data_IF_742972148690
#
_entry.id   IF_742972148690
#
_cell.length_a   1.000
_cell.length_b   1.000
_cell.length_c   1.000
_cell.angle_alpha   90.00
_cell.angle_beta   90.00
_cell.angle_gamma   90.00
#
_symmetry.space_group_name_H-M   'P 1'
#
loop_
_entity.id
_entity.type
_entity.pdbx_description
1 polymer ?
#
# COMPACT_ATOMS: atom_id res chain seq x y z
N UNK A 1 8.19 -32.37 -38.39
CA UNK A 1 7.38 -33.44 -37.55
C UNK A 1 5.73 -32.49 -37.78
N UNK A 2 4.77 -33.31 -37.99
CA UNK A 2 3.62 -32.77 -37.85
C UNK A 2 3.27 -31.64 -38.78
N UNK A 3 2.57 -31.44 -40.02
CA UNK A 3 1.61 -30.82 -40.82
C UNK A 3 1.49 -29.41 -40.94
N UNK A 4 0.44 -28.78 -41.63
CA UNK A 4 -1.01 -29.46 -42.43
C UNK A 4 -0.48 -29.46 -44.04
N UNK A 5 -0.86 -30.36 -44.29
CA UNK A 5 -1.19 -30.94 -45.71
C UNK A 5 -2.37 -30.56 -46.67
N UNK A 6 -2.57 -30.31 -47.78
CA UNK A 6 -3.70 -30.40 -48.72
C UNK A 6 -4.58 -29.91 -48.16
N UNK A 7 -5.68 -28.83 -49.56
CA UNK A 7 -6.31 -29.16 -50.45
C UNK A 7 -6.37 -28.01 -51.47
N UNK A 8 -5.56 -27.95 -52.24
CA UNK A 8 -6.42 -28.31 -53.79
C UNK A 8 -7.53 -27.37 -54.08
N UNK A 9 -7.84 -26.68 -55.48
CA UNK A 9 -7.48 -26.64 -57.22
C UNK A 9 -8.34 -25.27 -57.45
N UNK A 10 -7.91 -25.38 -58.90
CA UNK A 10 -7.61 -25.51 -60.01
C UNK A 10 -7.45 -24.57 -61.01
N UNK A 11 -5.98 -24.01 -61.99
CA UNK A 11 -5.39 -23.55 -63.09
C UNK A 11 -6.40 -22.10 -63.38
N UNK A 12 -5.61 -21.83 -64.07
CA UNK A 12 -4.58 -21.45 -64.86
C UNK A 12 -3.90 -20.05 -65.60
N UNK A 13 -3.57 -19.31 -66.44
CA UNK A 13 -2.01 -20.14 -67.03
C UNK A 13 -0.83 -18.81 -67.43
N UNK A 14 0.61 -19.45 -67.27
CA UNK A 14 1.04 -19.44 -68.51
C UNK A 14 1.62 -17.69 -68.81
N UNK A 15 2.96 -17.33 -68.89
CA UNK A 15 3.51 -16.62 -69.92
C UNK A 15 3.88 -15.37 -69.36
N UNK A 16 4.76 -14.48 -69.37
CA UNK A 16 6.23 -14.46 -69.82
C UNK A 16 6.47 -13.39 -70.37
N UNK A 17 6.70 -11.65 -70.48
CA UNK A 17 6.76 -11.33 -71.51
C UNK A 17 6.85 -11.37 -72.81
N UNK A 18 6.02 -10.12 -73.41
CA UNK A 18 6.21 -9.48 -74.95
C UNK A 18 5.72 -8.05 -74.91
N UNK A 19 6.18 -7.41 -75.25
CA UNK A 19 6.12 -5.89 -75.56
C UNK A 19 4.72 -5.20 -75.93
N UNK A 20 4.30 -4.32 -75.54
CA UNK A 20 4.22 -3.24 -76.86
C UNK A 20 4.59 -1.70 -75.51
N UNK A 21 5.37 -0.81 -76.80
CA UNK A 21 5.45 0.36 -76.53
C UNK A 21 3.98 0.87 -77.28
N UNK A 22 3.40 1.84 -77.16
CA UNK A 22 2.66 2.88 -78.08
C UNK A 22 1.49 3.47 -77.75
N UNK A 23 1.61 4.47 -77.57
CA UNK A 23 0.12 5.92 -77.62
C UNK A 23 -1.35 5.26 -77.30
N UNK A 24 -1.92 6.15 -75.89
CA UNK A 24 -2.47 7.11 -76.08
C UNK A 24 -2.41 8.46 -75.14
N UNK A 25 -2.47 9.20 -76.94
CA UNK A 25 -2.21 10.48 -76.67
C UNK A 25 -3.87 11.39 -76.96
N UNK A 26 -4.51 12.02 -76.31
CA UNK A 26 -5.57 12.75 -76.57
C UNK A 26 -6.59 12.99 -75.34
N UNK A 27 -5.91 14.21 -74.66
CA UNK A 27 -7.19 14.61 -73.32
C UNK A 27 -6.74 15.85 -73.14
N UNK A 28 -6.86 17.17 -73.91
CA UNK A 28 -6.66 18.55 -73.51
C UNK A 28 -6.85 18.90 -71.53
N UNK A 29 -6.68 20.09 -70.68
CA UNK A 29 -6.56 21.26 -71.53
C UNK A 29 -4.92 21.89 -71.51
N UNK A 30 -5.40 23.33 -72.17
CA UNK A 30 -4.59 24.22 -72.01
C UNK A 30 -3.80 24.79 -71.07
N UNK A 31 -3.12 25.21 -70.05
CA UNK A 31 -2.33 26.30 -69.16
C UNK A 31 -1.49 27.25 -70.74
N UNK A 32 -2.43 28.65 -70.63
CA UNK A 32 -2.13 29.15 -71.70
C UNK A 32 -0.08 30.02 -71.16
N UNK A 33 0.46 29.76 -72.21
CA UNK A 33 1.94 30.03 -71.87
C UNK A 33 1.60 32.17 -72.21
N UNK A 34 1.00 32.49 -71.64
CA UNK A 34 0.05 33.79 -71.65
C UNK A 34 1.25 34.76 -71.19
N UNK A 35 2.21 34.65 -71.23
CA UNK A 35 3.60 35.98 -71.78
C UNK A 35 3.81 36.53 -72.99
N UNK A 36 2.88 36.84 -74.40
CA UNK A 36 3.76 37.86 -75.20
C UNK A 36 3.90 38.72 -74.40
N UNK A 37 5.40 39.69 -74.91
CA UNK A 37 6.04 40.50 -74.43
C UNK A 37 6.78 40.35 -72.92
N UNK A 38 7.32 38.91 -72.86
CA UNK A 38 8.60 39.30 -72.17
C UNK A 38 9.88 38.96 -72.62
N UNK A 39 10.67 39.20 -71.90
CA UNK A 39 12.49 39.24 -72.74
C UNK A 39 12.91 37.64 -72.17
N UNK A 40 12.42 37.31 -71.06
CA UNK A 40 12.89 35.88 -70.30
C UNK A 40 11.74 35.13 -70.22
N UNK A 41 11.85 34.12 -70.76
CA UNK A 41 10.80 32.92 -70.30
C UNK A 41 11.37 31.74 -69.20
N UNK A 42 10.84 31.49 -68.26
CA UNK A 42 11.43 30.57 -67.40
C UNK A 42 10.78 29.02 -67.37
N UNK A 43 11.12 28.46 -67.33
CA UNK A 43 10.92 26.74 -67.98
C UNK A 43 10.85 25.74 -66.69
N UNK A 44 10.01 24.91 -66.29
CA UNK A 44 10.24 23.96 -65.40
C UNK A 44 11.39 22.81 -65.96
N UNK A 45 12.85 22.41 -65.58
CA UNK A 45 13.51 22.00 -65.35
C UNK A 45 12.92 19.94 -65.00
N UNK A 46 11.87 20.26 -66.11
CA UNK A 46 11.41 18.38 -66.19
C UNK A 46 10.11 18.08 -65.12
N UNK A 47 9.88 16.82 -64.44
CA UNK A 47 8.65 16.64 -63.68
C UNK A 47 8.33 17.52 -62.80
N UNK A 48 6.92 17.54 -61.76
CA UNK A 48 6.36 18.13 -61.39
C UNK A 48 7.61 19.14 -60.17
N UNK A 49 7.09 20.44 -59.95
CA UNK A 49 8.54 20.49 -58.37
C UNK A 49 7.99 22.19 -57.88
N UNK A 50 8.68 22.16 -57.02
CA UNK A 50 8.44 23.76 -55.96
C UNK A 50 7.71 24.85 -56.50
N UNK A 51 6.85 25.48 -56.07
CA UNK A 51 6.59 26.68 -56.77
C UNK A 51 7.59 27.97 -56.48
N UNK A 52 8.08 28.65 -57.35
CA UNK A 52 9.03 29.97 -57.55
C UNK A 52 7.94 30.97 -57.23
N UNK A 53 8.24 32.43 -57.17
CA UNK A 53 7.60 33.58 -57.16
C UNK A 53 8.42 34.15 -58.10
N UNK A 54 8.16 34.43 -59.56
CA UNK A 54 8.76 35.50 -60.17
C UNK A 54 8.47 36.82 -59.71
N UNK A 55 8.58 37.94 -59.27
CA UNK A 55 8.16 39.41 -60.19
C UNK A 55 8.92 39.94 -61.03
N UNK A 56 7.98 40.99 -61.99
CA UNK A 56 8.54 41.61 -62.66
C UNK A 56 7.31 42.61 -63.36
N UNK A 57 8.10 43.78 -62.62
CA UNK A 57 7.29 45.18 -62.80
C UNK A 57 6.35 45.36 -61.96
N UNK A 58 6.07 44.51 -60.66
CA UNK A 58 5.39 44.64 -60.19
C UNK A 58 3.87 43.29 -60.79
N UNK A 59 3.98 42.46 -61.65
CA UNK A 59 3.32 41.41 -61.91
C UNK A 59 3.72 40.10 -60.93
N UNK A 60 3.33 39.65 -60.51
CA UNK A 60 3.88 38.04 -59.97
C UNK A 60 2.95 37.12 -60.92
N UNK A 61 4.23 36.11 -60.82
CA UNK A 61 3.95 34.85 -61.49
C UNK A 61 4.18 33.63 -60.71
N UNK A 62 3.91 32.40 -60.55
CA UNK A 62 4.64 31.47 -60.33
C UNK A 62 4.40 30.48 -61.03
N UNK A 63 6.13 30.20 -60.99
CA UNK A 63 6.34 29.13 -61.98
C UNK A 63 7.27 27.72 -61.14
N UNK A 64 7.30 26.64 -61.64
CA UNK A 64 7.17 25.30 -61.11
C UNK A 64 8.77 25.08 -61.69
N UNK A 65 9.41 24.50 -60.06
CA UNK A 65 11.13 24.47 -60.14
C UNK A 65 11.77 23.11 -59.26
N UNK A 66 12.47 22.76 -60.31
CA UNK A 66 12.44 21.23 -59.70
C UNK A 66 13.61 20.67 -58.83
N UNK A 67 13.73 20.60 -57.76
CA UNK A 67 14.53 20.53 -56.95
C UNK A 67 14.92 21.94 -56.22
N UNK A 68 14.66 23.16 -56.62
CA UNK A 68 15.02 24.33 -56.45
C UNK A 68 15.77 25.54 -57.99
N UNK A 69 15.80 24.38 -58.73
CA UNK A 69 16.95 24.55 -59.97
C UNK A 69 15.46 25.33 -61.19
N UNK A 70 15.83 26.30 -61.66
CA UNK A 70 15.17 26.89 -62.73
C UNK A 70 15.80 27.13 -64.09
N UNK A 71 15.46 26.73 -65.45
CA UNK A 71 15.78 26.88 -66.55
C UNK A 71 15.33 28.16 -67.23
N UNK A 72 16.53 29.16 -67.97
CA UNK A 72 16.25 30.43 -67.98
C UNK A 72 16.38 31.00 -69.31
N UNK A 73 16.08 31.21 -70.10
CA UNK A 73 15.73 31.02 -71.80
C UNK A 73 15.26 32.45 -72.56
N UNK A 74 16.29 32.66 -72.91
CA UNK A 74 16.60 34.52 -73.57
C UNK A 74 15.20 34.20 -74.65
N UNK A 75 14.05 34.96 -74.81
CA UNK A 75 13.29 35.02 -75.86
C UNK A 75 13.50 35.54 -76.72
N UNK A 76 12.68 35.13 -77.87
CA UNK A 76 13.33 36.16 -80.10
C UNK A 76 13.15 37.27 -79.83
N UNK A 77 12.02 38.15 -79.06
CA UNK A 77 12.28 39.78 -78.96
C UNK A 77 13.46 40.21 -78.46
N UNK A 78 14.97 39.46 -77.43
CA UNK A 78 15.52 39.83 -77.06
C UNK A 78 16.71 39.87 -78.40
N UNK A 79 16.55 38.72 -78.71
CA UNK A 79 17.78 38.38 -79.65
C UNK A 79 17.39 39.42 -81.02
N UNK A 80 16.51 40.08 -81.30
CA UNK A 80 17.01 41.68 -82.06
C UNK A 80 17.24 43.11 -81.48
N UNK A 81 17.14 42.96 -80.58
CA UNK A 81 17.99 44.12 -79.50
C UNK A 81 19.48 43.96 -79.57
N UNK A 82 20.04 44.26 -80.32
CA UNK A 82 21.69 45.08 -80.09
C UNK A 82 22.00 46.28 -79.06
N UNK A 83 22.27 45.98 -78.35
CA UNK A 83 22.30 46.85 -76.71
C UNK A 83 21.95 46.11 -75.62
N UNK A 84 21.65 45.44 -75.55
CA UNK A 84 21.34 45.01 -74.14
C UNK A 84 21.81 43.62 -73.31
N UNK A 85 22.47 44.18 -71.66
CA UNK A 85 23.56 43.46 -71.06
C UNK A 85 22.61 43.19 -69.71
N UNK A 86 22.79 41.94 -69.20
CA UNK A 86 22.44 41.08 -68.33
C UNK A 86 23.18 41.23 -66.97
N UNK A 87 22.55 41.55 -65.86
CA UNK A 87 23.24 40.87 -64.13
C UNK A 87 22.28 40.57 -63.55
N UNK A 88 23.04 39.15 -63.31
CA UNK A 88 22.11 38.28 -61.93
C UNK A 88 23.23 37.80 -60.89
N UNK A 89 22.46 37.90 -60.02
CA UNK A 89 22.79 37.59 -58.62
C UNK A 89 22.00 37.62 -57.40
N UNK A 90 22.55 37.02 -56.54
CA UNK A 90 21.52 36.78 -55.17
C UNK A 90 21.88 38.01 -54.20
N UNK A 91 20.53 38.24 -53.68
CA UNK A 91 20.73 39.37 -52.34
C UNK A 91 21.22 38.87 -51.65
N UNK A 92 22.23 38.49 -50.85
CA UNK A 92 22.99 38.25 -49.45
C UNK A 92 24.25 39.30 -48.89
N UNK A 93 23.98 39.37 -47.66
CA UNK A 93 24.43 40.83 -47.01
C UNK A 93 25.74 40.96 -47.51
N UNK A 94 26.68 40.31 -48.16
CA UNK A 94 28.34 40.49 -48.37
C UNK A 94 28.79 40.30 -49.43
N UNK A 95 28.48 39.73 -50.61
CA UNK A 95 28.76 39.33 -52.15
C UNK A 95 27.47 39.13 -52.92
N UNK A 96 27.78 40.17 -54.28
CA UNK A 96 27.17 40.05 -55.43
C UNK A 96 28.36 39.51 -56.10
N UNK A 97 27.80 38.06 -56.30
CA UNK A 97 28.32 37.17 -57.86
C UNK A 97 27.70 37.53 -58.69
N UNK A 98 28.37 38.10 -59.50
CA UNK A 98 27.79 38.30 -61.14
C UNK A 98 28.29 37.65 -61.77
N UNK A 99 27.09 36.91 -62.73
CA UNK A 99 27.36 36.06 -64.34
C UNK A 99 27.23 36.73 -65.13
N UNK A 100 28.21 36.97 -65.98
CA UNK A 100 28.34 37.65 -67.29
C UNK A 100 27.64 36.96 -68.50
N UNK A 101 27.32 35.86 -68.42
CA UNK A 101 26.04 35.34 -69.26
C UNK A 101 25.47 34.26 -68.55
N UNK A 102 24.08 33.76 -67.98
CA UNK A 102 23.75 33.43 -67.07
C UNK A 102 22.75 32.04 -67.62
N UNK A 103 22.90 32.11 -69.05
CA UNK A 103 21.86 31.06 -69.97
C UNK A 103 22.04 30.00 -70.52
N UNK A 104 22.98 29.32 -69.92
CA UNK A 104 24.24 28.19 -70.34
C UNK A 104 23.22 27.02 -69.63
N UNK A 105 22.98 27.21 -68.13
CA UNK A 105 22.57 26.41 -67.38
C UNK A 105 21.80 26.59 -66.14
N UNK A 106 21.07 25.55 -65.49
CA UNK A 106 20.14 25.98 -65.00
C UNK A 106 20.39 26.32 -63.40
N UNK A 107 19.94 27.29 -62.70
CA UNK A 107 20.12 27.97 -61.66
C UNK A 107 19.40 27.36 -60.25
N UNK A 108 20.26 27.60 -59.48
CA UNK A 108 19.69 26.36 -58.03
C UNK A 108 18.83 27.85 -57.22
N UNK A 109 17.85 28.07 -56.86
CA UNK A 109 17.39 28.90 -55.96
C UNK A 109 17.35 28.09 -54.64
N UNK A 110 18.05 28.75 -53.19
CA UNK A 110 18.22 28.51 -52.00
C UNK A 110 17.10 29.12 -51.54
N UNK A 111 16.31 28.55 -50.57
CA UNK A 111 14.97 28.76 -49.81
C UNK A 111 15.27 29.51 -49.56
N UNK A 112 14.17 31.05 -49.30
CA UNK A 112 14.26 32.01 -48.36
C UNK A 112 15.16 33.10 -49.04
N UNK A 113 16.13 33.13 -50.15
CA UNK A 113 17.07 34.00 -50.61
C UNK A 113 16.14 34.67 -51.98
N UNK A 114 16.13 35.62 -52.21
CA UNK A 114 16.12 36.55 -53.12
C UNK A 114 17.08 36.41 -54.34
N UNK A 115 16.68 36.14 -55.86
CA UNK A 115 17.65 36.15 -56.82
C UNK A 115 17.31 36.89 -58.03
N UNK A 116 18.03 37.98 -58.37
CA UNK A 116 18.22 39.24 -58.99
C UNK A 116 18.45 38.92 -60.57
N UNK A 117 17.59 39.22 -61.60
CA UNK A 117 18.13 39.36 -62.89
C UNK A 117 17.50 40.87 -63.24
N UNK A 118 18.52 41.82 -63.65
CA UNK A 118 18.78 43.12 -63.92
C UNK A 118 19.10 43.53 -65.63
N UNK A 119 18.07 43.89 -66.56
CA UNK A 119 18.55 43.89 -67.84
C UNK A 119 18.41 45.29 -68.07
N UNK A 120 19.84 45.37 -68.73
CA UNK A 120 20.58 46.87 -68.31
C UNK A 120 20.90 47.12 -70.16
N UNK A 121 20.79 48.81 -70.26
CA UNK A 121 20.73 49.20 -71.67
C UNK A 121 22.34 49.04 -71.76
N UNK A 122 23.30 48.67 -72.39
CA UNK A 122 24.72 49.02 -73.08
C UNK A 122 25.32 50.47 -72.84
N UNK A 123 24.77 51.23 -73.48
CA UNK A 123 25.01 52.69 -73.64
C UNK A 123 25.05 53.25 -72.16
N UNK A 124 23.73 53.16 -71.96
CA UNK A 124 22.96 54.04 -70.84
C UNK A 124 23.32 53.68 -69.36
N UNK A 125 23.83 52.18 -69.62
CA UNK A 125 23.42 51.74 -68.15
C UNK A 125 22.57 51.68 -67.18
N UNK A 126 21.14 52.23 -67.85
CA UNK A 126 20.19 52.01 -67.22
C UNK A 126 19.09 50.77 -67.41
N UNK A 127 18.15 50.70 -65.63
CA UNK A 127 17.68 49.36 -66.15
C UNK A 127 16.57 49.61 -66.43
N UNK A 128 16.19 48.61 -67.38
CA UNK A 128 15.14 48.82 -68.24
C UNK A 128 14.25 47.06 -67.67
N UNK A 129 14.72 46.68 -67.12
CA UNK A 129 13.50 45.64 -66.10
C UNK A 129 14.39 44.78 -65.21
N UNK A 130 13.94 43.97 -64.01
CA UNK A 130 14.18 43.36 -63.52
C UNK A 130 13.12 42.31 -63.12
N UNK A 131 13.90 41.30 -62.93
CA UNK A 131 12.82 39.96 -62.50
C UNK A 131 13.66 39.36 -61.27
N UNK A 132 13.09 39.47 -60.09
CA UNK A 132 13.24 38.41 -58.63
C UNK A 132 12.41 37.26 -59.23
N UNK A 133 12.86 36.62 -58.49
CA UNK A 133 12.75 34.98 -58.43
C UNK A 133 13.22 34.65 -56.99
N UNK A 134 12.26 34.58 -56.10
CA UNK A 134 11.76 34.18 -54.69
C UNK A 134 11.27 32.51 -54.70
N UNK A 135 11.72 31.63 -53.87
CA UNK A 135 12.21 30.69 -53.65
C UNK A 135 11.12 30.74 -51.55
N UNK A 136 10.12 30.98 -51.79
CA UNK A 136 10.42 30.92 -50.27
C UNK A 136 10.35 29.39 -49.35
N UNK A 137 10.73 29.75 -48.37
CA UNK A 137 11.26 28.75 -47.07
C UNK A 137 9.66 28.19 -46.23
N UNK A 138 9.50 27.01 -47.03
CA UNK A 138 8.58 26.37 -46.36
C UNK A 138 8.99 25.51 -44.83
N UNK A 139 8.21 25.87 -44.31
CA UNK A 139 8.31 25.05 -42.45
C UNK A 139 7.09 24.27 -42.23
N UNK A 140 7.00 23.15 -42.19
CA UNK A 140 6.17 22.38 -41.03
C UNK A 140 5.25 23.13 -40.36
N UNK A 141 4.14 23.26 -39.87
CA UNK A 141 3.82 23.68 -38.57
C UNK A 141 2.64 22.30 -38.69
N UNK A 142 2.96 21.89 -36.88
CA UNK A 142 2.06 20.53 -36.62
C UNK A 142 1.52 21.14 -35.61
N UNK A 143 0.34 20.90 -34.93
CA UNK A 143 -0.84 20.73 -34.38
C UNK A 143 -1.00 19.65 -33.39
N UNK A 144 -0.84 19.27 -32.62
CA UNK A 144 -1.05 18.23 -31.43
C UNK A 144 -2.35 17.99 -30.69
N UNK A 145 -3.04 17.01 -31.95
CA UNK A 145 -4.36 17.00 -31.11
C UNK A 145 -4.46 15.48 -30.69
N UNK A 146 -5.25 15.95 -29.15
CA UNK A 146 -5.70 14.74 -28.25
C UNK A 146 -6.54 14.40 -28.52
N UNK A 147 -6.69 13.28 -28.94
CA UNK A 147 -8.11 12.59 -28.97
C UNK A 147 -8.85 12.05 -28.01
N UNK A 148 -8.53 11.90 -26.51
CA UNK A 148 -9.35 12.16 -25.93
C UNK A 148 -9.92 13.70 -25.04
N UNK A 149 -9.12 14.35 -25.20
CA UNK A 149 -9.89 15.89 -24.71
C UNK A 149 -10.17 16.78 -26.03
N UNK A 150 -10.45 15.80 -27.43
CA UNK A 150 -10.66 17.19 -28.59
C UNK A 150 -10.24 18.59 -28.60
N UNK A 151 -8.83 18.85 -28.16
CA UNK A 151 -8.11 19.75 -28.48
C UNK A 151 -6.98 19.67 -28.78
N UNK A 152 -6.80 21.03 -29.55
CA UNK A 152 -5.34 20.74 -30.61
C UNK A 152 -4.45 21.94 -29.72
N UNK A 153 -3.05 21.61 -29.31
CA UNK A 153 -2.15 22.45 -29.10
C UNK A 153 -1.44 22.91 -30.46
N UNK A 154 -1.35 24.09 -30.56
CA UNK A 154 -0.27 24.58 -31.42
C UNK A 154 1.01 24.77 -30.89
N UNK A 155 2.10 24.78 -31.50
CA UNK A 155 3.49 25.07 -31.13
C UNK A 155 3.28 26.94 -30.88
N UNK A 156 3.52 27.49 -30.09
CA UNK A 156 3.19 28.31 -29.98
C UNK A 156 4.33 29.32 -30.98
N UNK A 157 3.92 30.58 -31.79
CA UNK A 157 4.67 31.19 -32.52
C UNK A 157 5.60 32.13 -31.73
N UNK A 158 6.52 31.43 -31.23
CA UNK A 158 7.86 32.34 -31.17
C UNK A 158 8.85 31.20 -31.03
N UNK A 159 10.03 32.01 -31.18
CA UNK A 159 11.14 31.25 -31.36
C UNK A 159 12.39 30.45 -30.33
N UNK A 160 11.58 29.68 -29.33
CA UNK A 160 11.80 29.45 -28.40
C UNK A 160 11.18 27.25 -27.65
N UNK A 161 12.08 26.85 -28.35
CA UNK A 161 11.70 25.53 -28.28
C UNK A 161 11.23 25.15 -26.96
N UNK A 162 10.03 24.69 -26.73
CA UNK A 162 9.10 24.35 -25.64
C UNK A 162 8.72 22.97 -25.82
N UNK A 163 10.07 22.11 -24.46
CA UNK A 163 9.62 20.67 -25.06
C UNK A 163 8.20 20.81 -24.51
N UNK A 164 7.26 20.20 -25.33
CA UNK A 164 5.62 19.46 -25.10
C UNK A 164 5.88 18.03 -24.20
N UNK A 165 5.01 18.27 -23.22
CA UNK A 165 4.98 17.54 -22.11
C UNK A 165 4.04 16.48 -22.50
N UNK A 166 3.78 15.35 -22.67
CA UNK A 166 3.24 14.14 -22.66
C UNK A 166 2.43 13.18 -21.81
N UNK A 167 1.55 12.85 -21.08
CA UNK A 167 1.24 11.86 -20.14
C UNK A 167 1.64 10.34 -21.04
N UNK A 168 2.04 9.61 -20.33
CA UNK A 168 2.55 7.94 -21.32
C UNK A 168 1.50 7.22 -21.50
N UNK A 169 -0.04 7.59 -21.24
CA UNK A 169 -1.08 6.58 -21.79
C UNK A 169 -2.01 7.44 -22.94
N UNK A 170 -1.56 8.71 -23.54
CA UNK A 170 -2.54 9.51 -24.41
C UNK A 170 -1.74 9.25 -25.65
N UNK A 171 -2.59 9.13 -26.26
CA UNK A 171 -2.90 8.71 -27.84
C UNK A 171 -2.43 10.37 -28.55
N UNK A 172 -1.73 10.52 -29.62
CA UNK A 172 -1.52 12.14 -29.79
C UNK A 172 -1.40 11.59 -31.46
N UNK A 173 -2.44 12.22 -32.30
CA UNK A 173 -2.34 12.58 -33.62
C UNK A 173 -1.28 13.85 -33.76
N UNK A 174 -0.50 13.97 -34.67
CA UNK A 174 0.52 15.06 -35.02
C UNK A 174 -0.31 15.47 -36.10
N UNK A 175 -1.05 16.65 -36.64
CA UNK A 175 -1.80 16.79 -37.63
C UNK A 175 -1.26 17.98 -38.75
N UNK A 176 -0.61 18.37 -39.71
CA UNK A 176 0.03 19.16 -40.55
C UNK A 176 -0.38 20.34 -41.19
N UNK A 177 -0.72 21.72 -40.33
CA UNK A 177 -1.42 22.54 -41.25
C UNK A 177 -0.67 22.87 -42.33
N UNK A 178 -1.71 23.56 -43.62
CA UNK A 178 -1.81 23.54 -44.72
C UNK A 178 -1.54 24.64 -44.48
N UNK A 179 -0.41 25.28 -45.81
CA UNK A 179 -0.95 26.46 -46.18
C UNK A 179 -0.87 26.91 -47.72
N UNK A 180 -2.14 27.98 -47.86
CA UNK A 180 -2.94 28.20 -49.14
C UNK A 180 -2.23 28.12 -50.12
N UNK A 181 -2.23 27.70 -51.58
CA UNK A 181 -1.35 27.49 -52.16
C UNK A 181 -0.35 26.49 -52.53
N UNK A 182 -0.19 25.41 -51.09
CA UNK A 182 0.86 24.45 -51.51
C UNK A 182 0.10 23.53 -50.31
N UNK A 183 -1.29 22.94 -50.90
CA UNK A 183 -2.27 22.27 -50.48
C UNK A 183 -1.42 20.91 -51.06
N UNK A 184 -1.93 19.89 -50.13
CA UNK A 184 -1.16 18.72 -51.03
C UNK A 184 0.30 18.09 -50.59
N UNK A 185 0.95 18.83 -50.08
CA UNK A 185 2.68 18.70 -49.99
C UNK A 185 3.30 17.16 -49.13
N UNK A 186 3.89 16.41 -49.14
CA UNK A 186 4.38 15.22 -48.54
C UNK A 186 5.21 15.66 -47.45
N UNK A 187 5.43 15.73 -46.43
CA UNK A 187 6.19 15.68 -45.16
C UNK A 187 7.07 14.87 -44.57
N UNK A 188 7.94 14.46 -45.02
CA UNK A 188 9.05 13.67 -43.83
C UNK A 188 9.24 13.82 -42.93
N UNK A 189 9.31 13.28 -41.69
CA UNK A 189 9.37 12.98 -40.55
C UNK A 189 10.65 11.66 -39.97
N UNK A 190 11.00 12.05 -38.54
CA UNK A 190 11.88 11.32 -37.94
C UNK A 190 12.21 11.70 -36.46
N UNK A 191 11.70 10.71 -35.82
CA UNK A 191 11.08 10.64 -33.96
C UNK A 191 12.72 9.93 -33.74
N UNK A 192 13.42 10.71 -32.98
CA UNK A 192 14.42 10.22 -32.37
C UNK A 192 14.00 10.05 -30.56
N UNK A 193 14.00 8.87 -30.10
CA UNK A 193 14.39 8.54 -28.57
C UNK A 193 15.81 9.37 -28.45
N UNK A 194 15.99 10.06 -27.48
CA UNK A 194 17.06 10.67 -26.72
C UNK A 194 17.69 9.79 -25.54
N UNK A 195 17.31 8.50 -25.04
CA UNK A 195 17.15 7.55 -24.24
C UNK A 195 17.96 6.45 -25.16
N UNK A 196 17.40 5.77 -26.24
CA UNK A 196 18.06 4.92 -26.65
C UNK A 196 18.49 4.88 -27.98
N UNK A 197 18.70 6.68 -28.07
CA UNK A 197 19.30 6.57 -29.62
C UNK A 197 18.17 5.89 -30.77
N UNK A 198 17.49 5.26 -30.52
CA UNK A 198 16.39 4.52 -31.71
C UNK A 198 15.78 5.69 -32.51
N UNK A 199 15.38 5.38 -33.77
CA UNK A 199 14.90 6.64 -34.28
C UNK A 199 13.61 5.63 -36.14
N UNK A 200 12.52 6.49 -35.65
CA UNK A 200 11.42 6.15 -36.10
C UNK A 200 11.15 7.71 -37.18
N UNK A 201 11.04 6.61 -38.44
CA UNK A 201 11.13 7.69 -39.74
C UNK A 201 9.87 7.29 -41.04
N UNK A 202 9.12 8.32 -41.26
CA UNK A 202 8.71 8.03 -42.67
C UNK A 202 7.88 8.95 -43.16
N UNK A 203 7.14 9.33 -44.23
CA UNK A 203 6.17 10.07 -44.60
C UNK A 203 5.16 10.34 -44.65
N UNK A 204 4.50 11.55 -44.15
CA UNK A 204 3.17 11.68 -44.17
C UNK A 204 2.53 12.87 -44.82
N UNK A 205 1.12 12.90 -45.68
CA UNK A 205 0.52 14.06 -46.11
C UNK A 205 -0.42 15.00 -45.84
N UNK A 206 -0.64 14.19 -44.58
CA UNK A 206 -2.19 15.11 -43.45
C UNK A 206 -1.68 15.19 -41.87
N UNK A 207 -1.43 13.64 -41.62
CA UNK A 207 -1.25 13.37 -40.40
C UNK A 207 0.10 12.17 -40.11
N UNK A 208 0.46 12.32 -39.32
CA UNK A 208 1.44 10.97 -38.30
C UNK A 208 0.63 10.21 -37.80
N UNK A 209 0.60 9.24 -37.77
CA UNK A 209 -0.56 8.20 -36.90
C UNK A 209 0.75 7.37 -36.08
N UNK A 210 0.48 6.65 -35.44
CA UNK A 210 0.66 5.29 -34.96
C UNK A 210 2.73 5.90 -34.01
N UNK A 211 2.51 6.89 -33.88
CA UNK A 211 3.93 7.76 -33.04
C UNK A 211 3.66 7.20 -31.44
N UNK A 212 4.81 5.98 -31.32
CA UNK A 212 5.13 5.23 -29.90
C UNK A 212 6.14 5.95 -29.36
N UNK A 213 5.56 6.38 -28.09
CA UNK A 213 5.95 6.81 -27.37
C UNK A 213 6.03 6.37 -25.56
N UNK A 214 7.71 5.93 -25.37
CA UNK A 214 7.89 5.53 -23.79
C UNK A 214 8.10 6.46 -22.79
N UNK A 215 7.42 6.26 -21.85
CA UNK A 215 7.45 6.94 -20.36
C UNK A 215 8.55 7.41 -19.83
N UNK A 216 8.80 7.99 -19.41
CA UNK A 216 9.85 9.11 -18.55
C UNK A 216 10.96 9.08 -20.14
N UNK A 217 10.24 9.96 -20.99
CA UNK A 217 11.71 9.32 -21.88
C UNK A 217 11.45 10.97 -22.89
N UNK A 218 12.76 11.70 -23.05
CA UNK A 218 12.10 12.71 -24.39
C UNK A 218 13.12 12.19 -25.75
N UNK A 219 11.97 12.95 -26.64
CA UNK A 219 12.23 12.47 -28.14
C UNK A 219 12.41 14.28 -29.03
N UNK A 220 13.29 13.72 -29.72
CA UNK A 220 13.70 14.71 -31.02
C UNK A 220 12.53 14.43 -32.36
N UNK A 221 12.03 15.09 -32.84
CA UNK A 221 11.13 14.96 -33.92
C UNK A 221 11.93 16.41 -34.55
N UNK A 222 12.11 15.42 -36.11
CA UNK A 222 12.51 16.54 -37.12
C UNK A 222 11.75 16.11 -38.27
N UNK A 223 11.48 17.26 -38.95
CA UNK A 223 10.32 17.35 -40.24
C UNK A 223 10.75 18.03 -41.12
N UNK A 224 10.73 17.78 -42.31
CA UNK A 224 10.63 18.34 -43.32
C UNK A 224 9.49 18.36 -44.87
N UNK A 225 9.06 18.98 -45.41
CA UNK A 225 8.77 18.68 -47.00
C UNK A 225 9.37 18.40 -47.54
N UNK A 226 9.03 17.23 -48.21
CA UNK A 226 9.68 16.38 -49.42
C UNK A 226 10.46 17.01 -50.70
N UNK A 227 9.73 17.89 -51.43
CA UNK A 227 10.36 18.72 -51.59
C UNK A 227 11.41 20.15 -51.19
N UNK A 228 12.07 19.77 -50.67
CA UNK A 228 12.34 21.05 -49.72
C UNK A 228 12.90 20.62 -48.25
N UNK A 229 13.60 19.66 -47.94
CA UNK A 229 14.49 18.70 -47.76
C UNK A 229 15.53 20.02 -46.44
N UNK A 230 16.12 20.84 -46.73
CA UNK A 230 16.80 21.82 -46.53
C UNK A 230 15.53 22.51 -45.45
N UNK A 231 14.63 22.64 -45.18
CA UNK A 231 14.06 23.32 -43.88
C UNK A 231 13.28 22.55 -43.23
N UNK A 232 14.30 21.99 -42.55
CA UNK A 232 14.09 20.89 -41.34
C UNK A 232 12.99 22.15 -40.33
N UNK A 233 12.26 21.62 -39.15
CA UNK A 233 11.74 21.97 -38.27
C UNK A 233 12.15 21.36 -37.01
N UNK A 234 12.02 21.59 -36.23
CA UNK A 234 12.70 20.46 -34.50
C UNK A 234 11.70 20.57 -33.48
N UNK A 235 11.31 19.78 -33.12
CA UNK A 235 10.05 19.83 -31.70
C UNK A 235 10.53 18.73 -31.13
N UNK A 236 11.21 19.19 -29.38
CA UNK A 236 10.83 17.95 -28.45
C UNK A 236 10.29 17.79 -27.63
N UNK A 237 9.96 16.54 -26.99
CA UNK A 237 8.68 15.72 -26.89
C UNK A 237 9.57 15.50 -25.52
N UNK A 238 8.66 15.62 -24.27
CA UNK A 238 8.92 14.87 -23.07
C UNK A 238 7.52 14.27 -22.57
N UNK A 239 8.05 12.96 -22.39
CA UNK A 239 6.74 12.09 -22.14
C UNK A 239 7.37 11.67 -20.33
N UNK A 240 6.02 11.93 -19.18
CA UNK A 240 6.43 11.74 -17.95
C UNK A 240 6.11 10.57 -17.42
N UNK A 241 7.12 10.29 -16.59
CA UNK A 241 6.80 8.67 -16.23
C UNK A 241 5.31 8.33 -15.62
N UNK A 242 4.99 7.01 -15.25
CA UNK A 242 4.15 6.40 -14.53
C UNK A 242 4.33 7.04 -12.89
N UNK A 243 3.71 6.82 -12.33
CA UNK A 243 2.97 7.45 -10.64
C UNK A 243 3.40 6.90 -10.26
N UNK A 244 4.23 4.88 -10.37
CA UNK A 244 4.77 4.22 -9.74
C UNK A 244 6.02 4.25 -10.09
N UNK A 245 6.79 5.11 -11.11
CA UNK A 245 8.13 5.18 -11.26
C UNK A 245 8.42 6.37 -10.79
N UNK A 246 7.75 7.09 -9.83
CA UNK A 246 8.37 8.41 -8.84
C UNK A 246 8.76 7.91 -7.93
N UNK A 247 9.65 8.52 -7.56
CA UNK A 247 10.68 9.02 -6.13
C UNK A 247 9.66 8.91 -4.95
N UNK A 248 8.76 9.70 -5.22
CA UNK A 248 7.54 9.66 -3.81
C UNK A 248 7.06 8.50 -3.90
N UNK A 249 6.98 7.82 -4.95
CA UNK A 249 6.01 6.29 -4.27
C UNK A 249 6.82 5.23 -3.88
N UNK A 250 8.23 5.01 -4.00
CA UNK A 250 9.76 4.37 -3.36
C UNK A 250 9.75 4.71 -2.01
N UNK A 251 9.77 5.98 -1.87
CA UNK A 251 9.61 6.78 -0.16
C UNK A 251 8.23 6.31 0.49
N UNK A 252 7.66 6.60 -0.37
CA UNK A 252 6.06 6.08 0.63
C UNK A 252 5.96 4.61 0.97
N UNK A 253 6.14 3.73 0.29
CA UNK A 253 6.10 1.94 0.22
C UNK A 253 7.28 1.74 1.61
N UNK A 254 8.39 2.50 1.82
CA UNK A 254 9.79 1.99 2.59
C UNK A 254 8.97 2.70 3.56
N UNK A 255 8.67 4.06 4.14
CA UNK A 255 7.87 4.80 5.08
C UNK A 255 6.57 3.60 5.20
N UNK A 256 5.69 3.42 4.91
CA UNK A 256 4.68 2.03 4.96
C UNK A 256 5.53 0.62 5.74
N UNK A 257 6.57 0.48 5.16
CA UNK A 257 6.91 -0.78 5.27
C UNK A 257 7.60 -0.51 7.28
N UNK A 258 8.73 0.58 6.99
CA UNK A 258 9.21 0.48 8.29
C UNK A 258 8.14 0.99 9.69
N UNK A 259 6.88 1.88 9.32
CA UNK A 259 5.79 1.80 10.28
C UNK A 259 5.05 0.47 10.49
N UNK A 260 4.91 -0.44 9.53
CA UNK A 260 4.43 -1.83 9.93
C UNK A 260 5.55 -2.77 11.00
N UNK A 261 7.14 -2.34 10.30
CA UNK A 261 8.06 -2.89 11.21
C UNK A 261 7.87 -2.96 12.57
N UNK A 262 7.80 -1.27 12.56
CA UNK A 262 7.34 -0.76 14.47
C UNK A 262 6.58 -1.36 14.84
N UNK A 263 5.36 -1.55 14.44
CA UNK A 263 4.18 -2.13 14.93
C UNK A 263 4.22 -3.46 15.50
N UNK A 264 4.92 -4.35 14.42
CA UNK A 264 5.28 -5.74 14.97
C UNK A 264 6.00 -6.26 16.31
N UNK A 265 7.33 -4.71 16.00
CA UNK A 265 8.08 -4.98 17.32
C UNK A 265 7.39 -4.99 18.55
N UNK A 266 6.76 -3.76 18.84
CA UNK A 266 5.83 -2.77 19.91
C UNK A 266 5.04 -4.42 20.22
N UNK A 267 4.50 -4.79 19.34
CA UNK A 267 3.36 -5.96 19.60
C UNK A 267 3.95 -6.99 20.37
N UNK A 268 5.26 -7.48 19.69
CA UNK A 268 6.18 -8.90 20.04
C UNK A 268 6.60 -8.18 21.74
N UNK A 269 7.30 -6.90 21.53
CA UNK A 269 7.32 -6.16 23.09
C UNK A 269 6.68 -6.37 24.24
N UNK A 270 5.34 -6.15 23.90
CA UNK A 270 4.40 -5.81 24.97
C UNK A 270 3.76 -7.60 25.24
N UNK A 271 3.56 -7.89 24.27
CA UNK A 271 3.80 -10.01 24.20
C UNK A 271 4.58 -10.58 25.66
N UNK A 272 5.97 -10.55 25.75
CA UNK A 272 7.21 -10.68 26.48
C UNK A 272 6.85 -9.84 27.70
N UNK A 273 6.36 -9.09 27.68
CA UNK A 273 6.06 -7.98 29.08
C UNK A 273 4.92 -8.94 29.76
N UNK A 274 4.05 -9.07 29.23
CA UNK A 274 2.81 -9.47 29.72
C UNK A 274 2.49 -11.00 30.40
N UNK A 275 3.83 -11.87 29.41
CA UNK A 275 3.61 -12.67 30.10
C UNK A 275 4.66 -12.94 31.21
N UNK A 276 5.44 -12.45 31.45
CA UNK A 276 6.39 -11.99 32.29
C UNK A 276 5.82 -11.65 33.93
N UNK A 277 4.94 -10.23 33.20
CA UNK A 277 4.20 -10.02 34.35
C UNK A 277 2.76 -11.16 34.84
N UNK A 278 2.43 -12.00 33.85
CA UNK A 278 1.77 -12.99 34.72
C UNK A 278 2.31 -14.24 35.20
N UNK A 279 3.69 -14.20 35.23
CA UNK A 279 4.33 -15.17 35.60
C UNK A 279 4.81 -15.02 37.28
N UNK A 280 5.52 -13.68 36.97
CA UNK A 280 5.57 -12.68 38.56
C UNK A 280 3.96 -12.97 39.53
N UNK A 281 3.08 -12.09 38.77
CA UNK A 281 1.25 -12.79 39.56
C UNK A 281 1.46 -14.48 39.95
N UNK A 282 1.71 -15.01 39.65
CA UNK A 282 1.34 -16.42 39.73
C UNK A 282 2.60 -17.09 40.51
N UNK A 283 4.06 -16.38 41.09
CA UNK A 283 4.49 -16.91 41.81
C UNK A 283 4.50 -16.08 43.15
N UNK A 284 3.70 -14.70 43.36
CA UNK A 284 3.45 -14.08 44.28
C UNK A 284 2.18 -14.58 45.13
N UNK A 285 1.09 -15.08 44.15
CA UNK A 285 0.41 -15.72 44.65
C UNK A 285 0.14 -16.75 45.80
N UNK A 286 1.34 -17.60 44.48
CA UNK A 286 2.14 -19.03 44.91
C UNK A 286 2.82 -18.86 46.68
N UNK A 287 3.24 -17.87 46.50
CA UNK A 287 4.39 -16.84 47.65
C UNK A 287 2.96 -17.08 48.90
N UNK A 288 2.38 -16.00 48.79
CA UNK A 288 0.99 -15.73 49.38
C UNK A 288 0.24 -16.72 50.30
N UNK A 289 -0.41 -17.77 49.10
CA UNK A 289 -0.89 -18.97 49.43
C UNK A 289 0.09 -19.75 50.74
N UNK A 290 1.08 -20.10 50.29
CA UNK A 290 2.80 -21.27 51.11
C UNK A 290 2.53 -19.94 52.11
N UNK A 291 2.28 -18.57 52.39
CA UNK A 291 2.21 -17.90 53.29
C UNK A 291 1.10 -18.30 54.19
N UNK A 292 -0.25 -18.21 53.77
CA UNK A 292 -1.36 -18.19 54.62
C UNK A 292 -1.58 -19.41 55.15
N UNK A 293 -1.06 -20.62 54.62
CA UNK A 293 -1.25 -21.95 55.18
C UNK A 293 -0.61 -22.58 56.23
N UNK A 294 0.58 -21.45 56.66
CA UNK A 294 0.97 -21.37 58.36
C UNK A 294 0.66 -20.60 58.74
N UNK A 295 -0.92 -20.91 59.96
CA UNK A 295 -0.92 -19.57 60.33
C UNK A 295 -0.09 -19.20 61.28
N UNK A 296 0.66 -17.96 61.34
CA UNK A 296 1.76 -17.72 62.28
C UNK A 296 1.46 -18.00 63.72
N UNK A 297 0.24 -17.65 64.08
CA UNK A 297 -0.85 -17.05 65.33
C UNK A 297 -0.63 -18.73 65.75
N UNK A 298 -1.13 -19.39 65.33
CA UNK A 298 -1.73 -21.32 65.56
C UNK A 298 -0.32 -21.59 65.69
N UNK A 299 0.61 -21.48 65.11
CA UNK A 299 2.36 -21.99 65.51
C UNK A 299 2.82 -21.52 66.47
N UNK A 300 2.77 -20.09 66.43
CA UNK A 300 3.26 -19.73 67.80
C UNK A 300 2.19 -19.99 69.02
N UNK A 301 0.99 -20.24 69.16
CA UNK A 301 0.31 -20.64 69.94
C UNK A 301 0.65 -22.00 70.70
N UNK A 302 0.77 -23.08 69.65
CA UNK A 302 1.13 -24.62 69.51
C UNK A 302 2.64 -24.50 70.36
N UNK A 303 3.36 -23.57 70.09
CA UNK A 303 4.98 -23.63 70.73
C UNK A 303 4.84 -23.50 72.55
N UNK A 304 3.85 -22.39 72.42
CA UNK A 304 3.28 -21.86 73.61
C UNK A 304 2.94 -22.71 74.37
N UNK A 305 1.85 -23.52 73.69
CA UNK A 305 1.04 -24.34 74.71
C UNK A 305 2.03 -25.39 75.21
N UNK A 306 2.72 -26.14 74.43
CA UNK A 306 3.85 -26.85 74.75
C UNK A 306 5.09 -26.54 75.58
N UNK A 307 5.67 -25.44 75.73
CA UNK A 307 6.26 -24.52 76.47
C UNK A 307 5.46 -24.48 78.04
N UNK A 308 4.66 -23.96 77.86
CA UNK A 308 3.66 -24.24 79.28
C UNK A 308 3.25 -25.75 79.47
N UNK A 309 2.94 -26.71 79.07
CA UNK A 309 3.11 -28.08 79.79
C UNK A 309 4.66 -28.42 79.83
N UNK A 310 5.75 -27.96 79.18
CA UNK A 310 6.97 -28.45 80.10
C UNK A 310 7.31 -27.96 81.71
N UNK A 311 7.02 -26.46 81.39
CA UNK A 311 6.96 -25.82 82.62
C UNK A 311 6.17 -25.96 83.34
N UNK A 312 5.24 -27.05 83.48
CA UNK A 312 4.13 -27.35 84.81
C UNK A 312 4.53 -29.09 84.65
N UNK A 313 5.62 -29.98 83.77
CA UNK A 313 6.20 -30.88 84.58
C UNK A 313 4.89 -32.24 83.83
N UNK A 314 4.22 -31.51 83.38
CA UNK A 314 3.30 -32.28 82.44
C UNK A 314 3.71 -32.82 80.98
N UNK A 315 4.66 -33.83 80.98
CA UNK A 315 5.53 -33.71 80.13
C UNK A 315 4.99 -34.93 78.80
N UNK A 316 4.25 -35.90 79.10
CA UNK A 316 3.48 -36.75 78.01
C UNK A 316 2.38 -36.42 77.77
N UNK A 317 1.83 -34.92 78.03
CA UNK A 317 0.94 -34.18 77.25
C UNK A 317 1.59 -33.40 76.95
N UNK A 318 3.06 -33.03 76.94
CA UNK A 318 3.38 -32.25 75.90
C UNK A 318 4.04 -32.43 74.66
N UNK A 319 4.76 -34.00 74.55
CA UNK A 319 4.84 -34.74 73.83
C UNK A 319 3.57 -35.07 72.63
N UNK A 320 3.02 -35.65 73.66
CA UNK A 320 1.49 -35.88 72.85
C UNK A 320 0.83 -35.07 71.69
N UNK A 321 0.86 -33.34 72.53
CA UNK A 321 0.43 -32.28 71.85
C UNK A 321 1.19 -32.23 70.39
N UNK A 322 2.56 -32.29 71.13
CA UNK A 322 3.44 -32.04 70.02
C UNK A 322 3.53 -33.02 68.55
N UNK A 323 3.42 -34.34 68.77
CA UNK A 323 2.48 -35.22 67.90
C UNK A 323 1.65 -34.77 66.81
N UNK A 324 0.62 -34.94 67.79
CA UNK A 324 -0.91 -34.74 66.96
C UNK A 324 -0.55 -32.98 66.61
N UNK A 325 0.32 -31.73 66.76
CA UNK A 325 0.53 -30.62 65.88
C UNK A 325 1.34 -31.43 64.61
N UNK A 326 1.83 -32.07 64.95
CA UNK A 326 2.82 -32.40 64.07
C UNK A 326 2.31 -33.21 62.73
N UNK A 327 1.64 -33.87 62.91
CA UNK A 327 0.51 -34.84 62.22
C UNK A 327 -0.30 -33.61 61.50
N UNK A 328 -0.91 -32.56 61.93
CA UNK A 328 -1.79 -31.76 61.56
C UNK A 328 -1.06 -31.11 60.51
N UNK A 329 0.23 -30.50 60.50
CA UNK A 329 0.66 -29.52 59.43
C UNK A 329 1.65 -30.26 58.74
N UNK A 330 1.54 -31.65 58.44
CA UNK A 330 2.11 -32.84 57.75
C UNK A 330 0.94 -33.02 56.86
N UNK A 331 0.03 -32.94 57.08
CA UNK A 331 -1.13 -33.42 56.64
C UNK A 331 -2.35 -31.84 55.84
N UNK A 332 -2.14 -31.00 56.56
CA UNK A 332 -2.35 -29.48 55.93
C UNK A 332 -1.46 -29.01 55.17
N UNK A 333 -0.12 -29.80 54.76
CA UNK A 333 1.12 -29.40 53.91
C UNK A 333 0.81 -30.11 52.59
N UNK A 334 0.60 -31.34 53.06
CA UNK A 334 0.00 -32.82 51.83
C UNK A 334 -1.07 -32.33 51.01
N UNK A 335 -2.15 -31.97 51.72
CA UNK A 335 -3.39 -30.81 50.98
C UNK A 335 -3.27 -29.97 50.92
N UNK A 336 -2.67 -28.74 51.16
CA UNK A 336 -2.30 -27.64 50.48
C UNK A 336 -2.45 -27.58 48.64
N UNK A 337 -2.00 -28.59 48.28
CA UNK A 337 -1.40 -27.93 46.60
C UNK A 337 -3.09 -28.73 45.87
N UNK A 338 -4.12 -29.59 46.87
CA UNK A 338 -4.72 -29.91 46.01
C UNK A 338 -6.19 -28.59 46.22
N UNK A 339 -6.64 -28.76 45.27
CA UNK A 339 -8.11 -27.51 44.78
C UNK A 339 -9.13 -28.21 45.90
N UNK A 340 -9.42 -29.56 45.66
CA UNK A 340 -10.41 -30.23 46.20
C UNK A 340 -9.75 -31.53 47.18
N UNK A 341 -10.25 -32.10 48.34
CA UNK A 341 -10.29 -33.36 49.09
C UNK A 341 -11.19 -33.87 49.26
N UNK A 342 -11.03 -34.96 49.69
CA UNK A 342 -12.66 -35.66 50.41
C UNK A 342 -12.91 -34.87 52.09
N UNK A 343 -14.20 -35.00 52.47
CA UNK A 343 -14.67 -34.53 52.99
C UNK A 343 -14.17 -35.06 54.56
N UNK A 344 -13.83 -36.32 54.22
CA UNK A 344 -12.84 -37.05 55.51
C UNK A 344 -11.75 -36.59 55.59
N UNK A 345 -11.34 -36.25 54.91
CA UNK A 345 -10.05 -35.97 54.79
C UNK A 345 -10.00 -34.63 55.30
N UNK A 346 -10.77 -33.26 54.67
CA UNK A 346 -11.06 -32.44 55.90
C UNK A 346 -11.59 -32.29 57.16
N UNK A 347 -12.46 -33.40 57.39
CA UNK A 347 -13.11 -33.67 58.91
C UNK A 347 -11.75 -34.33 59.82
N UNK A 348 -10.61 -35.13 59.11
CA UNK A 348 -10.00 -35.56 59.60
C UNK A 348 -8.82 -34.49 60.52
N UNK A 349 -8.42 -33.41 59.60
CA UNK A 349 -7.61 -32.31 60.03
C UNK A 349 -8.22 -31.29 60.44
N UNK A 350 -9.38 -31.32 60.43
CA UNK A 350 -10.45 -30.85 61.47
C UNK A 350 -10.55 -30.78 63.04
N UNK A 351 -10.48 -32.24 63.04
CA UNK A 351 -10.56 -33.12 64.27
C UNK A 351 -9.43 -32.56 65.29
N UNK A 352 -7.96 -32.92 64.69
CA UNK A 352 -6.73 -32.48 64.96
C UNK A 352 -6.69 -31.36 65.37
N UNK A 353 -6.88 -30.23 64.57
CA UNK A 353 -7.40 -29.20 64.72
C UNK A 353 -8.12 -28.37 66.30
N UNK A 354 -9.14 -28.98 66.06
CA UNK A 354 -10.25 -28.77 67.60
C UNK A 354 -9.68 -29.23 68.58
N UNK A 355 -9.19 -30.95 68.59
CA UNK A 355 -8.36 -31.28 69.51
C UNK A 355 -7.35 -30.10 69.84
N UNK A 356 -6.13 -29.96 69.43
CA UNK A 356 -5.26 -29.17 69.73
C UNK A 356 -6.07 -27.75 70.17
N UNK A 357 -6.96 -26.89 69.84
CA UNK A 357 -7.50 -26.19 70.31
C UNK A 357 -8.10 -26.26 71.86
N UNK A 358 -8.87 -27.56 71.79
CA UNK A 358 -9.68 -28.05 72.99
C UNK A 358 -8.67 -27.98 74.07
N UNK A 359 -7.44 -28.60 74.32
CA UNK A 359 -6.67 -28.51 75.13
C UNK A 359 -5.81 -27.71 75.53
N UNK A 360 -5.81 -26.53 74.72
CA UNK A 360 -5.71 -24.62 75.12
C UNK A 360 -6.65 -24.17 75.67
N UNK A 361 -7.74 -24.34 75.26
CA UNK A 361 -9.50 -23.70 75.79
C UNK A 361 -10.45 -23.88 77.00
N UNK A 362 -10.26 -25.27 76.96
CA UNK A 362 -11.00 -26.24 77.70
C UNK A 362 -12.06 -26.55 77.47
N UNK A 363 -13.07 -26.80 76.06
CA UNK A 363 -13.88 -26.68 75.89
C UNK A 363 -14.53 -28.08 75.11
N UNK A 364 -15.92 -28.67 75.46
CA UNK A 364 -16.33 -29.75 74.84
C UNK A 364 -16.85 -29.60 73.41
N UNK A 365 -16.36 -30.73 72.30
CA UNK A 365 -17.30 -30.96 70.75
C UNK A 365 -17.14 -31.67 70.52
N UNK A 366 -18.35 -32.30 69.53
CA UNK A 366 -18.77 -33.00 68.83
C UNK A 366 -18.52 -33.36 67.39
N UNK A 367 -18.57 -34.03 66.55
CA UNK A 367 -19.21 -34.02 65.31
C UNK A 367 -19.94 -35.27 64.61
N UNK A 368 -21.21 -35.08 64.54
CA UNK A 368 -22.53 -35.43 64.38
C UNK A 368 -21.92 -35.91 62.35
N UNK A 369 -22.10 -37.05 61.95
CA UNK A 369 -22.26 -37.41 60.37
C UNK A 369 -23.83 -37.98 59.95
N UNK A 370 -24.14 -37.58 59.30
CA UNK A 370 -25.34 -38.88 59.11
C UNK A 370 -24.88 -40.20 57.91
N UNK A 371 -25.66 -41.17 58.11
CA UNK A 371 -25.35 -42.72 57.94
C UNK A 371 -25.33 -42.74 56.23
N UNK A 372 -26.49 -41.43 55.63
CA UNK A 372 -26.20 -41.39 53.97
C UNK A 372 -25.03 -40.66 53.72
N UNK A 373 -24.14 -40.29 54.03
CA UNK A 373 -23.24 -39.51 53.34
C UNK A 373 -21.65 -39.96 53.42
N UNK A 374 -21.62 -40.63 52.01
CA UNK A 374 -20.16 -41.25 51.86
C UNK A 374 -19.14 -40.11 51.74
N UNK A 375 -18.56 -39.56 53.14
CA UNK A 375 -17.60 -39.00 53.05
C UNK A 375 -16.54 -38.93 52.32
N UNK A 376 -15.77 -40.45 51.49
CA UNK A 376 -14.74 -40.91 50.90
C UNK A 376 -14.84 -40.49 49.28
N UNK A 377 -15.64 -40.26 49.20
CA UNK A 377 -16.38 -39.93 47.76
C UNK A 377 -16.83 -38.41 47.33
N UNK A 378 -17.01 -37.46 48.51
CA UNK A 378 -17.79 -35.83 48.37
C UNK A 378 -16.49 -35.24 48.08
N UNK A 379 -16.15 -34.82 47.29
CA UNK A 379 -15.29 -33.87 47.52
C UNK A 379 -15.08 -32.56 47.67
N UNK A 380 -14.93 -31.72 48.54
CA UNK A 380 -15.18 -30.58 48.94
C UNK A 380 -13.95 -29.58 48.53
N UNK A 381 -13.58 -28.03 48.47
CA UNK A 381 -12.46 -27.22 48.38
C UNK A 381 -11.69 -27.28 50.01
N UNK A 382 -10.43 -27.73 50.15
CA UNK A 382 -9.38 -28.13 50.69
C UNK A 382 -9.47 -26.87 51.96
N UNK A 383 -9.23 -27.09 52.80
CA UNK A 383 -9.59 -25.95 54.19
C UNK A 383 -10.71 -25.07 53.91
N UNK A 384 -11.51 -25.45 53.53
CA UNK A 384 -13.36 -24.40 53.65
C UNK A 384 -13.58 -24.24 55.25
N UNK A 385 -13.69 -25.87 55.68
CA UNK A 385 -14.25 -25.46 56.75
C UNK A 385 -13.26 -25.02 57.88
N UNK A 386 -11.90 -24.52 57.82
CA UNK A 386 -10.74 -24.33 59.00
C UNK A 386 -11.39 -22.94 59.56
N UNK A 387 -11.16 -21.56 58.75
CA UNK A 387 -11.76 -20.67 59.44
C UNK A 387 -12.83 -20.43 59.78
N UNK A 388 -14.15 -21.09 59.47
CA UNK A 388 -15.34 -21.18 60.24
C UNK A 388 -15.16 -21.67 61.80
N UNK A 389 -14.55 -22.79 61.80
CA UNK A 389 -14.08 -23.91 62.89
C UNK A 389 -13.11 -22.94 63.63
N UNK A 390 -12.55 -22.02 62.72
CA UNK A 390 -11.04 -21.44 64.00
C UNK A 390 -11.94 -20.12 64.00
N UNK A 391 -13.25 -19.52 63.78
CA UNK A 391 -14.17 -18.59 63.98
C UNK A 391 -14.81 -18.95 65.40
N UNK A 392 -15.38 -20.08 65.42
CA UNK A 392 -16.36 -20.84 66.10
C UNK A 392 -15.66 -20.94 67.78
N UNK A 393 -14.44 -21.25 67.39
CA UNK A 393 -13.63 -21.49 68.47
C UNK A 393 -13.18 -19.96 69.02
N UNK A 394 -12.31 -19.46 68.49
CA UNK A 394 -11.75 -17.90 69.00
C UNK A 394 -12.36 -16.84 69.10
N UNK A 395 -13.69 -16.63 68.91
CA UNK A 395 -14.44 -15.66 68.71
C UNK A 395 -15.69 -16.04 69.71
N UNK A 396 -16.49 -17.42 69.05
CA UNK A 396 -17.33 -17.71 69.62
C UNK A 396 -17.13 -18.45 71.22
N UNK A 397 -16.45 -19.32 71.57
CA UNK A 397 -16.51 -20.23 72.97
C UNK A 397 -15.22 -20.06 73.56
N UNK A 398 -13.89 -19.54 73.15
CA UNK A 398 -12.53 -19.19 73.37
C UNK A 398 -12.48 -18.49 75.17
N UNK A 399 -13.49 -17.79 75.73
CA UNK A 399 -13.71 -17.45 76.51
C UNK A 399 -14.51 -18.26 78.06
N UNK A 400 -15.27 -19.41 77.17
CA UNK A 400 -16.55 -20.03 78.29
C UNK A 400 -15.81 -21.32 79.27
N UNK A 401 -14.57 -21.60 78.52
CA UNK A 401 -14.06 -23.04 79.61
C UNK A 401 -15.08 -24.19 79.12
N UNK A 402 -14.94 -24.95 79.91
CA UNK A 402 -16.03 -26.23 79.74
C UNK A 402 -17.77 -25.97 79.79
N UNK A 403 -18.09 -24.77 79.66
CA UNK A 403 -19.15 -24.42 79.23
C UNK A 403 -19.61 -24.30 78.00
N UNK A 404 -18.29 -23.99 76.96
CA UNK A 404 -18.21 -24.18 75.83
C UNK A 404 -18.18 -24.88 75.09
N UNK A 405 -19.08 -25.47 74.35
CA UNK A 405 -19.85 -26.47 72.95
C UNK A 405 -19.12 -26.22 71.82
N UNK A 406 -18.84 -26.99 71.12
CA UNK A 406 -18.72 -26.31 69.01
C UNK A 406 -19.20 -28.18 68.84
N UNK A 407 -20.38 -28.01 68.16
CA UNK A 407 -20.96 -28.84 67.52
C UNK A 407 -20.71 -28.73 65.62
N UNK A 408 -20.05 -29.97 65.07
CA UNK A 408 -19.97 -29.96 63.88
C UNK A 408 -21.17 -31.16 63.47
N UNK A 409 -21.71 -30.66 62.34
CA UNK A 409 -22.83 -31.63 61.65
C UNK A 409 -22.96 -31.68 60.46
N UNK A 410 -22.88 -33.02 59.74
CA UNK A 410 -23.01 -33.04 57.84
C UNK A 410 -23.96 -33.75 57.76
N UNK A 411 -25.22 -33.23 57.46
CA UNK A 411 -26.92 -34.24 57.33
C UNK A 411 -26.50 -34.00 55.29
N UNK A 412 -27.59 -34.92 54.77
CA UNK A 412 -28.09 -34.59 53.44
C UNK A 412 -29.55 -33.59 53.84
N UNK A 413 -29.70 -32.52 53.00
CA UNK A 413 -31.09 -31.86 52.76
C UNK A 413 -32.30 -32.24 52.32
N UNK A 414 -32.19 -33.30 51.21
CA UNK A 414 -33.79 -33.85 50.72
C UNK A 414 -32.90 -34.90 50.19
N UNK A 415 -33.95 -35.50 49.20
CA UNK A 415 -33.71 -36.82 48.30
C UNK A 415 -32.44 -36.28 46.96
N UNK A 416 -32.48 -34.77 46.57
CA UNK A 416 -31.32 -34.55 45.64
C UNK A 416 -30.12 -34.38 46.19
N UNK A 417 -29.09 -34.19 45.27
CA UNK A 417 -27.64 -34.15 45.67
C UNK A 417 -27.16 -32.88 46.21
N UNK A 418 -27.60 -33.01 47.38
CA UNK A 418 -27.73 -31.49 48.07
C UNK A 418 -27.07 -31.87 49.41
N UNK A 419 -25.98 -31.81 50.18
CA UNK A 419 -25.74 -31.84 51.42
C UNK A 419 -25.33 -30.82 52.34
N UNK A 420 -25.32 -30.30 53.69
CA UNK A 420 -24.91 -29.63 54.58
C UNK A 420 -24.40 -29.68 55.70
N UNK A 421 -23.12 -29.05 55.59
CA UNK A 421 -22.01 -28.89 56.74
C UNK A 421 -22.41 -27.79 57.85
N UNK A 422 -22.96 -27.95 58.80
CA UNK A 422 -23.42 -26.78 60.14
C UNK A 422 -21.90 -26.98 61.03
N UNK A 423 -21.64 -25.99 61.73
CA UNK A 423 -20.75 -25.75 62.65
C UNK A 423 -21.41 -24.63 63.50
N UNK A 424 -21.68 -25.15 64.65
CA UNK A 424 -22.57 -24.32 65.56
C UNK A 424 -21.82 -24.24 66.98
N UNK A 425 -21.72 -23.17 67.54
CA UNK A 425 -21.43 -22.90 68.97
C UNK A 425 -22.33 -22.08 69.68
N UNK A 426 -22.34 -22.62 71.19
CA UNK A 426 -23.18 -21.60 72.28
C UNK A 426 -22.37 -20.30 72.66
N UNK A 427 -21.48 -19.69 71.87
CA UNK A 427 -20.98 -18.75 71.73
C UNK A 427 -21.24 -17.55 71.89
N UNK A 428 -20.87 -16.18 72.33
CA UNK A 428 -21.50 -15.17 71.79
C UNK A 428 -21.42 -14.70 70.03
N UNK A 429 -21.93 -14.06 69.64
CA UNK A 429 -22.02 -13.43 68.21
C UNK A 429 -21.38 -12.29 68.14
N UNK A 430 -19.90 -11.88 67.94
CA UNK A 430 -19.90 -10.51 68.09
C UNK A 430 -19.49 -10.37 66.50
N UNK A 431 -20.71 -9.45 66.64
CA UNK A 431 -20.56 -8.52 65.13
C UNK A 431 -20.01 -7.48 64.67
N UNK A 432 -18.85 -8.36 64.24
CA UNK A 432 -17.40 -7.24 63.53
C UNK A 432 -17.94 -7.62 62.19
N UNK A 433 -19.00 -6.84 61.77
CA UNK A 433 -19.18 -7.26 60.02
C UNK A 433 -17.95 -6.34 59.04
N UNK A 434 -16.90 -5.73 59.66
CA UNK A 434 -15.82 -5.56 58.60
C UNK A 434 -14.44 -5.79 59.03
N UNK A 435 -13.85 -6.81 59.69
CA UNK A 435 -12.41 -7.00 60.27
C UNK A 435 -11.91 -8.26 60.15
N UNK A 436 -13.12 -9.52 60.60
CA UNK A 436 -12.16 -10.85 59.88
C UNK A 436 -12.15 -11.27 58.41
N UNK A 437 -10.56 -11.01 58.89
CA UNK A 437 -9.87 -11.28 57.28
C UNK A 437 -10.03 -12.36 56.48
N UNK A 438 -10.37 -13.58 57.31
CA UNK A 438 -10.22 -15.38 56.88
C UNK A 438 -11.98 -15.17 56.97
N UNK A 439 -13.33 -14.40 57.47
CA UNK A 439 -14.41 -15.29 56.94
C UNK A 439 -14.79 -13.88 55.81
N UNK A 440 -13.98 -12.85 55.32
CA UNK A 440 -14.35 -12.42 53.98
C UNK A 440 -13.67 -12.80 52.88
N UNK A 441 -12.43 -13.60 53.17
CA UNK A 441 -11.69 -14.43 52.09
C UNK A 441 -12.34 -15.87 51.70
N UNK A 442 -13.03 -16.48 53.07
CA UNK A 442 -13.75 -17.32 52.88
C UNK A 442 -14.99 -17.35 51.89
N UNK A 443 -15.94 -15.84 51.89
CA UNK A 443 -16.61 -15.53 51.04
C UNK A 443 -16.43 -15.61 49.52
N UNK A 444 -15.54 -14.75 49.33
CA UNK A 444 -14.93 -14.70 48.09
C UNK A 444 -14.47 -15.88 47.74
N UNK A 445 -13.66 -16.32 48.30
CA UNK A 445 -13.49 -18.08 47.71
C UNK A 445 -14.53 -19.06 47.53
N UNK A 446 -15.77 -18.74 47.91
CA UNK A 446 -16.59 -19.52 47.51
C UNK A 446 -17.27 -18.63 46.16
N UNK A 447 -17.57 -17.37 46.24
CA UNK A 447 -17.74 -16.59 45.13
C UNK A 447 -16.83 -17.18 43.94
N UNK A 448 -15.87 -17.20 44.15
CA UNK A 448 -15.20 -17.67 42.97
C UNK A 448 -14.56 -19.54 42.55
N UNK A 449 -14.90 -20.29 43.59
CA UNK A 449 -15.48 -21.50 42.89
C UNK A 449 -16.60 -21.74 42.27
N UNK A 450 -18.06 -20.84 42.89
CA UNK A 450 -19.44 -20.94 42.31
C UNK A 450 -19.62 -20.38 41.11
N UNK A 451 -18.62 -19.42 40.60
CA UNK A 451 -17.77 -19.13 39.17
C UNK A 451 -17.28 -20.18 37.98
N UNK A 452 -16.82 -21.08 38.68
CA UNK A 452 -16.14 -21.75 38.10
C UNK A 452 -16.49 -23.08 37.52
N UNK A 453 -17.83 -23.54 38.55
CA UNK A 453 -18.43 -24.86 38.22
C UNK A 453 -20.10 -24.13 38.17
N UNK A 454 -20.41 -24.36 37.01
CA UNK A 454 -21.67 -23.79 36.14
C UNK A 454 -22.64 -24.59 37.27
N UNK A 455 -22.34 -26.07 37.31
CA UNK A 455 -23.72 -27.11 37.81
C UNK A 455 -23.48 -26.72 38.87
N UNK A 456 -22.79 -26.53 40.06
CA UNK A 456 -22.97 -27.23 41.35
C UNK A 456 -22.25 -25.68 41.77
N UNK A 457 -23.22 -25.18 43.20
CA UNK A 457 -22.61 -24.06 44.21
C UNK A 457 -22.46 -24.36 45.32
N UNK A 458 -22.02 -23.38 46.13
CA UNK A 458 -21.87 -23.69 47.44
C UNK A 458 -22.07 -22.15 48.76
N UNK A 459 -23.45 -22.25 49.54
CA UNK A 459 -24.10 -20.93 49.81
C UNK A 459 -23.06 -21.46 51.35
N UNK A 460 -22.87 -19.91 51.84
CA UNK A 460 -22.46 -19.51 53.18
C UNK A 460 -23.92 -18.94 54.05
N UNK A 461 -24.44 -19.17 55.13
CA UNK A 461 -25.09 -18.84 55.85
C UNK A 461 -25.06 -18.34 56.97
N UNK A 462 -25.16 -17.44 57.96
CA UNK A 462 -24.87 -17.42 59.28
C UNK A 462 -26.54 -17.65 60.08
N UNK A 463 -26.65 -18.06 60.90
CA UNK A 463 -27.76 -17.94 61.89
C UNK A 463 -27.18 -17.26 63.16
N UNK A 464 -28.12 -16.57 64.50
CA UNK A 464 -27.54 -15.98 65.36
C UNK A 464 -29.20 -16.94 66.64
N UNK A 465 -29.13 -17.88 66.34
CA UNK A 465 -29.95 -18.48 67.28
C UNK A 465 -29.07 -19.42 68.80
N UNK A 466 -29.37 -18.45 69.82
CA UNK A 466 -28.53 -18.76 71.26
C UNK A 466 -27.28 -19.47 71.08
N UNK A 467 -26.48 -18.71 70.00
CA UNK A 467 -25.04 -19.05 69.47
C UNK A 467 -24.76 -18.26 68.42
N UNK A 468 -23.87 -19.11 67.76
CA UNK A 468 -23.57 -18.84 66.08
C UNK A 468 -23.53 -19.88 65.74
N UNK A 469 -24.56 -20.15 64.29
CA UNK A 469 -24.53 -21.48 63.49
C UNK A 469 -24.26 -21.02 62.19
N UNK A 470 -23.12 -21.28 61.68
CA UNK A 470 -22.75 -21.56 60.50
C UNK A 470 -22.58 -22.70 59.18
N UNK A 471 -23.50 -22.30 58.53
CA UNK A 471 -23.99 -23.18 57.41
C UNK A 471 -23.72 -23.52 56.40
N UNK A 472 -22.88 -24.35 55.59
CA UNK A 472 -22.81 -24.52 54.44
C UNK A 472 -23.34 -25.40 53.39
N UNK A 473 -24.20 -24.86 52.46
CA UNK A 473 -25.12 -25.65 51.83
C UNK A 473 -24.27 -26.13 50.21
N UNK A 474 -24.28 -27.21 50.62
CA UNK A 474 -23.44 -27.75 48.76
C UNK A 474 -24.96 -28.30 48.00
N UNK A 475 -24.95 -27.28 46.95
CA UNK A 475 -26.02 -27.92 46.00
C UNK A 475 -25.52 -28.77 44.72
N UNK A 476 -26.04 -29.77 44.51
CA UNK A 476 -25.84 -30.64 43.03
C UNK A 476 -24.37 -31.14 43.41
N UNK A 477 -24.15 -31.43 44.55
CA UNK A 477 -22.73 -32.08 44.69
C UNK A 477 -22.35 -33.47 45.21
N UNK A 478 -23.45 -34.54 45.25
CA UNK A 478 -23.58 -35.73 46.10
C UNK A 478 -23.47 -36.56 44.79
#
# INVERSE_FOLDING_TARGET
MIMIAVSTLFSAKVGRYVNLVLLFLLAAPHVQAQQADDYLSFNPAGIEGNQIKIISQGKTVKVLATGGYVEIQVNKALKLAEGITFRAYFKNKSVEKIVDNPFEAAIYLAPGNDFYIDLLDIVSNNLIKRYILQRPKLVPRIEFYDEENHHFYTSKEDGKEGAFKLSPDKKIRLEISQRIGYEAMDVEYALRNLKTSRTQQGVAKYSIKDLSFEPNTYYELRLNYVDQRESTAVIYIRVKPYWYQTTTTYVSILVILAALGVLLLTKTFKRRINVSRKEQQKLEQAAIRLQSLLNPHFTFNALSSIQGLMNTNRIDEANQYLEEFSSLLRQTLATSQQVYITLDKELEMMRLYIKLEAFRFNFLWDIEIADELNLSEIEIPTLLLQPLIENAIKHGIGNLGEQGKLLITCKKVDQTDNFVIMIKDNGTWVDKTHNGYGLSLTAERIQTINKMKKDQSIVLNFNKVEGTEAILTFKNWL
#
